data_IF_171474484240
#
_entry.id   IF_171474484240
#
_cell.length_a   1.000
_cell.length_b   1.000
_cell.length_c   1.000
_cell.angle_alpha   90.00
_cell.angle_beta   90.00
_cell.angle_gamma   90.00
#
_symmetry.space_group_name_H-M   'P 1'
#
loop_
_entity.id
_entity.type
_entity.pdbx_description
1 polymer ?
#
# COMPACT_ATOMS: atom_id res chain seq x y z
N UNK A 1 5.27 -6.19 9.55
CA UNK A 1 4.57 -7.02 10.06
C UNK A 1 4.88 -7.55 11.23
N UNK A 2 3.72 -7.92 11.71
CA UNK A 2 3.73 -8.32 13.27
C UNK A 2 3.17 -10.06 12.84
N UNK A 3 3.93 -10.67 13.49
CA UNK A 3 4.13 -12.27 13.23
C UNK A 3 3.77 -12.69 14.25
N UNK A 4 2.87 -11.82 15.59
CA UNK A 4 2.35 -13.19 16.69
C UNK A 4 1.34 -13.56 15.64
N UNK A 5 0.88 -15.29 17.02
CA UNK A 5 -0.18 -16.08 16.30
C UNK A 5 -0.76 -16.28 17.60
N UNK A 6 -2.15 -16.13 17.31
CA UNK A 6 -3.57 -16.16 17.81
C UNK A 6 -3.72 -14.86 18.60
N UNK A 7 -4.65 -15.04 19.47
CA UNK A 7 -4.79 -13.63 20.24
C UNK A 7 -6.30 -13.12 19.63
N UNK A 8 -6.96 -12.17 20.28
CA UNK A 8 -7.96 -11.64 19.78
C UNK A 8 -8.04 -10.78 18.01
N UNK A 9 -9.22 -10.95 17.44
CA UNK A 9 -9.68 -10.63 16.14
C UNK A 9 -9.05 -8.70 16.47
N UNK A 10 -8.91 -8.17 14.93
CA UNK A 10 -8.36 -6.65 15.01
C UNK A 10 -9.64 -6.43 14.31
N UNK A 11 -9.52 -4.74 14.29
CA UNK A 11 -10.80 -4.45 13.53
C UNK A 11 -10.12 -3.67 12.21
N UNK A 12 -10.71 -4.02 11.32
CA UNK A 12 -9.63 -3.65 9.92
C UNK A 12 -9.62 -1.84 9.66
N UNK A 13 -10.38 -1.06 10.62
CA UNK A 13 -10.51 0.70 10.64
C UNK A 13 -8.92 0.83 11.87
N UNK A 14 -8.06 0.12 12.33
CA UNK A 14 -6.94 -0.11 13.14
C UNK A 14 -5.55 -0.05 12.27
N UNK A 15 -5.72 1.83 11.91
CA UNK A 15 -4.55 2.50 11.38
C UNK A 15 -3.25 1.64 11.84
N UNK A 16 -3.34 1.39 12.98
CA UNK A 16 -2.04 0.75 13.98
C UNK A 16 -2.01 -0.46 13.94
N UNK A 17 -3.02 -1.78 13.42
CA UNK A 17 -2.41 -3.20 12.87
C UNK A 17 -1.72 -3.18 12.12
N UNK A 18 -0.88 -3.80 12.63
CA UNK A 18 0.25 -4.50 11.40
C UNK A 18 -0.01 -6.13 11.56
N UNK A 19 -0.79 -6.14 12.00
CA UNK A 19 -0.96 -8.02 11.90
C UNK A 19 -1.45 -8.67 10.32
N UNK A 20 -1.23 -9.29 10.03
CA UNK A 20 -2.05 -10.09 8.74
C UNK A 20 -3.49 -9.84 8.92
N UNK A 21 -3.98 -9.50 7.43
CA UNK A 21 -5.42 -10.05 7.25
C UNK A 21 -6.26 -11.46 7.85
N UNK A 22 -5.61 -11.62 8.09
CA UNK A 22 -6.13 -13.40 8.53
C UNK A 22 -6.69 -13.61 10.31
N UNK A 23 -6.14 -11.90 10.72
CA UNK A 23 -6.75 -11.53 12.07
C UNK A 23 -7.86 -10.52 12.24
N UNK A 24 -8.36 -10.37 10.98
CA UNK A 24 -9.35 -9.79 10.75
C UNK A 24 -10.43 -10.29 11.60
N UNK A 25 -11.27 -9.16 12.13
CA UNK A 25 -12.85 -9.73 12.31
C UNK A 25 -13.33 -9.30 11.59
N UNK A 26 -14.55 -10.56 11.08
CA UNK A 26 -15.41 -11.12 10.06
C UNK A 26 -16.61 -11.32 10.60
N UNK A 27 -17.21 -10.23 10.36
CA UNK A 27 -19.10 -10.47 10.54
C UNK A 27 -19.88 -10.92 10.20
N UNK A 28 -20.47 -12.23 9.71
CA UNK A 28 -21.10 -13.22 9.59
C UNK A 28 -21.88 -12.34 8.35
N UNK A 29 -22.77 -11.26 9.54
CA UNK A 29 -24.01 -10.41 8.88
C UNK A 29 -23.87 -9.49 7.96
N UNK A 30 -22.90 -8.72 8.26
CA UNK A 30 -21.88 -7.36 7.56
C UNK A 30 -21.05 -7.61 7.38
N UNK A 31 -20.54 -7.90 5.75
CA UNK A 31 -19.03 -7.93 5.30
C UNK A 31 -18.31 -6.65 5.39
N UNK A 32 -17.15 -5.83 6.08
CA UNK A 32 -16.49 -5.10 5.65
C UNK A 32 -16.96 -4.40 4.03
N UNK A 33 -16.72 -2.97 4.03
CA UNK A 33 -17.02 -2.86 2.87
C UNK A 33 -15.15 -3.12 1.63
N UNK A 34 -14.40 -2.96 2.80
CA UNK A 34 -13.03 -3.02 2.41
C UNK A 34 -12.51 -4.76 1.90
N UNK A 35 -13.06 -5.56 2.46
CA UNK A 35 -12.77 -6.98 2.45
C UNK A 35 -14.15 -7.00 1.19
N UNK A 36 -15.91 -6.88 1.29
CA UNK A 36 -16.47 -6.78 0.25
C UNK A 36 -15.45 -6.25 -1.53
N UNK A 37 -15.12 -5.28 -1.22
CA UNK A 37 -14.36 -4.44 -2.32
C UNK A 37 -13.58 -5.62 -3.10
N UNK A 38 -13.07 -5.94 -2.34
CA UNK A 38 -11.28 -7.25 -2.57
C UNK A 38 -11.63 -8.71 -2.76
N UNK A 39 -12.95 -9.40 -3.22
CA UNK A 39 -13.53 -10.50 -3.41
C UNK A 39 -13.13 -11.21 -2.22
N UNK A 40 -13.54 -10.67 -1.06
CA UNK A 40 -13.48 -11.77 -0.07
C UNK A 40 -14.64 -12.56 -0.11
N UNK A 41 -14.86 -13.88 0.24
CA UNK A 41 -15.97 -14.83 -0.15
C UNK A 41 -16.69 -14.31 1.23
N UNK A 42 -18.11 -14.49 0.85
CA UNK A 42 -19.57 -14.16 1.55
C UNK A 42 -18.91 -15.24 2.48
N UNK A 43 -18.79 -15.09 4.19
CA UNK A 43 -18.73 -15.94 5.23
C UNK A 43 -20.41 -16.45 5.33
N UNK A 44 -21.12 -16.25 4.36
CA UNK A 44 -22.57 -17.07 4.99
C UNK A 44 -22.88 -18.19 3.45
N UNK A 45 -21.89 -18.15 2.23
CA UNK A 45 -21.94 -18.95 1.40
C UNK A 45 -20.78 -20.05 0.82
N UNK A 46 -21.05 -21.08 0.53
CA UNK A 46 -19.74 -21.58 0.31
C UNK A 46 -19.35 -21.14 -0.96
N UNK A 47 -18.08 -20.76 -1.06
CA UNK A 47 -16.93 -20.34 -2.21
C UNK A 47 -15.86 -20.97 -2.60
N UNK A 48 -16.16 -22.00 -3.32
CA UNK A 48 -15.01 -23.67 -4.08
C UNK A 48 -13.84 -22.75 -4.03
N UNK A 49 -14.18 -21.30 -5.05
CA UNK A 49 -13.04 -20.49 -5.86
C UNK A 49 -13.15 -19.40 -5.27
N UNK A 50 -11.81 -18.58 -5.20
CA UNK A 50 -12.11 -17.30 -5.46
C UNK A 50 -11.62 -16.67 -6.59
N UNK A 51 -12.31 -16.09 -7.31
CA UNK A 51 -12.15 -15.08 -8.47
C UNK A 51 -11.87 -13.49 -8.59
N UNK A 52 -10.37 -13.65 -8.43
CA UNK A 52 -10.06 -12.52 -8.36
C UNK A 52 -10.38 -11.36 -9.59
N UNK A 53 -11.18 -9.65 -8.73
CA UNK A 53 -11.38 -9.39 -10.25
C UNK A 53 -10.57 -7.48 -9.89
N UNK A 54 -10.10 -7.06 -10.91
CA UNK A 54 -9.27 -5.59 -10.91
C UNK A 54 -10.36 -4.92 -11.29
N UNK A 55 -10.74 -4.10 -10.72
CA UNK A 55 -11.89 -2.42 -10.54
C UNK A 55 -11.02 -1.75 -10.36
N UNK A 56 -11.39 -0.80 -11.02
CA UNK A 56 -11.21 1.48 -10.86
C UNK A 56 -11.27 1.24 -8.93
N UNK A 57 -12.37 0.74 -8.76
CA UNK A 57 -12.60 0.87 -7.16
C UNK A 57 -11.30 0.34 -6.61
N UNK A 58 -11.24 -0.20 -6.70
CA UNK A 58 -9.90 -1.49 -5.82
C UNK A 58 -8.65 -0.35 -5.91
N UNK A 59 -8.52 0.20 -7.54
CA UNK A 59 -7.72 1.40 -7.67
C UNK A 59 -7.51 2.24 -6.90
N UNK A 60 -8.53 3.22 -7.07
CA UNK A 60 -9.35 4.42 -6.21
C UNK A 60 -8.88 3.83 -4.49
N UNK A 61 -8.98 2.99 -4.33
CA UNK A 61 -8.97 2.91 -2.65
C UNK A 61 -7.42 2.99 -2.09
N UNK A 62 -5.96 2.21 -3.21
CA UNK A 62 -5.12 2.41 -3.11
C UNK A 62 -4.61 3.88 -2.54
N UNK A 63 -5.14 4.49 -3.97
CA UNK A 63 -4.75 6.10 -3.45
C UNK A 63 -5.35 6.86 -2.70
N UNK A 64 -6.78 6.89 -2.24
CA UNK A 64 -7.33 7.74 -1.99
C UNK A 64 -7.51 6.92 0.30
N UNK A 65 -7.15 5.94 0.35
CA UNK A 65 -7.24 4.65 1.82
C UNK A 65 -6.22 6.08 2.70
N UNK A 66 -6.44 6.04 3.53
CA UNK A 66 -5.36 6.75 4.93
C UNK A 66 -4.89 5.39 5.70
N UNK A 67 -5.42 4.07 5.58
CA UNK A 67 -4.65 2.85 5.83
C UNK A 67 -3.42 2.82 4.77
N UNK A 68 -3.62 3.18 3.87
CA UNK A 68 -2.60 2.83 2.36
C UNK A 68 -1.46 4.23 3.07
N UNK A 69 -1.76 5.44 2.86
CA UNK A 69 -1.50 6.79 3.34
C UNK A 69 -0.31 6.16 4.69
N UNK A 70 -1.27 5.60 5.33
CA UNK A 70 -0.26 5.68 6.57
C UNK A 70 0.93 4.44 6.65
N UNK A 71 1.17 3.33 5.84
CA UNK A 71 1.61 2.78 5.10
C UNK A 71 2.86 3.06 4.25
N UNK A 72 2.94 4.49 3.24
CA UNK A 72 3.54 5.16 2.52
C UNK A 72 4.40 5.72 3.53
N UNK A 73 3.84 6.59 4.48
CA UNK A 73 4.47 7.22 5.44
C UNK A 73 5.83 6.55 6.42
N UNK A 74 4.75 5.47 6.75
CA UNK A 74 6.53 4.16 7.37
C UNK A 74 7.41 3.98 6.56
N UNK A 75 6.57 3.46 5.21
CA UNK A 75 7.99 3.06 4.31
C UNK A 75 8.86 4.35 4.18
N UNK A 76 8.30 5.52 3.69
CA UNK A 76 9.25 6.53 3.79
C UNK A 76 10.36 6.82 4.52
N UNK A 77 9.82 6.67 6.21
CA UNK A 77 10.40 7.21 6.91
C UNK A 77 11.50 5.87 7.51
N UNK A 78 11.51 4.88 6.67
CA UNK A 78 12.34 3.48 7.19
C UNK A 78 13.59 3.92 5.83
N UNK A 79 13.01 4.65 4.73
CA UNK A 79 13.89 4.98 3.71
C UNK A 79 14.48 6.29 3.89
N UNK A 80 14.38 7.11 4.97
CA UNK A 80 14.42 8.44 4.82
C UNK A 80 16.33 8.79 4.75
N UNK A 81 17.07 7.89 5.46
CA UNK A 81 18.82 7.57 5.75
C UNK A 81 19.21 7.56 4.26
N UNK A 82 18.72 6.66 3.27
CA UNK A 82 19.10 6.22 2.06
C UNK A 82 19.24 7.73 1.10
N UNK A 83 20.14 7.75 0.28
CA UNK A 83 20.10 8.68 -0.88
C UNK A 83 18.91 8.46 -1.89
N UNK A 84 18.22 9.32 -2.29
CA UNK A 84 17.28 9.59 -3.45
C UNK A 84 17.21 8.56 -4.19
N UNK A 85 18.32 8.25 -4.88
CA UNK A 85 18.42 7.14 -6.18
C UNK A 85 18.09 6.05 -5.57
N UNK A 86 19.12 5.68 -4.37
CA UNK A 86 18.80 4.34 -3.52
C UNK A 86 17.31 3.89 -2.80
N UNK A 87 17.00 5.31 -2.93
CA UNK A 87 15.81 5.19 -2.13
C UNK A 87 14.60 4.63 -2.84
N UNK A 88 14.41 5.07 -4.08
CA UNK A 88 13.74 4.42 -5.31
C UNK A 88 13.78 2.93 -6.10
N UNK A 89 15.05 2.26 -6.08
CA UNK A 89 15.53 1.11 -6.37
C UNK A 89 15.26 0.17 -4.89
N UNK A 90 15.40 0.85 -3.29
CA UNK A 90 15.14 -0.22 -2.28
C UNK A 90 13.49 0.24 -2.20
N UNK A 91 12.59 0.92 -2.35
CA UNK A 91 11.21 0.90 -2.98
C UNK A 91 10.85 -0.01 -3.34
N UNK A 92 11.25 -0.72 -4.65
CA UNK A 92 10.78 -1.53 -5.94
C UNK A 92 11.25 -2.53 -5.33
N UNK A 93 12.36 -3.07 -4.84
CA UNK A 93 12.41 -4.28 -4.20
C UNK A 93 11.56 -4.77 -2.99
N UNK A 94 11.42 -3.96 -2.13
CA UNK A 94 10.58 -4.10 -1.42
C UNK A 94 8.96 -4.26 -1.48
N UNK A 95 8.67 -3.63 -2.44
CA UNK A 95 7.16 -3.42 -2.90
C UNK A 95 6.85 -4.71 -4.18
N UNK A 96 8.09 -4.72 -4.77
CA UNK A 96 8.03 -5.59 -6.34
C UNK A 96 9.08 -6.75 -6.34
N UNK A 97 9.82 -7.02 -5.05
CA UNK A 97 11.10 -7.81 -4.97
C UNK A 97 11.79 -7.62 -6.48
N UNK A 98 12.05 -6.80 -6.85
CA UNK A 98 12.56 -6.65 -8.38
C UNK A 98 13.41 -5.21 -8.00
N UNK A 99 14.46 -5.09 -8.74
CA UNK A 99 15.03 -3.40 -9.41
C UNK A 99 14.00 -3.20 -10.06
N UNK A 100 14.08 -1.28 -10.02
CA UNK A 100 13.34 -0.78 -11.13
C UNK A 100 14.25 -0.89 -12.58
N UNK A 101 13.91 -1.00 -13.64
CA UNK A 101 14.42 -0.72 -14.92
C UNK A 101 15.12 0.94 -14.95
N UNK A 102 15.72 1.69 -15.88
CA UNK A 102 15.90 2.47 -16.48
C UNK A 102 14.63 3.84 -16.15
N UNK A 103 13.83 3.41 -16.95
CA UNK A 103 12.88 4.80 -16.92
C UNK A 103 11.67 4.81 -15.90
N UNK A 104 11.88 3.31 -14.54
CA UNK A 104 11.21 3.57 -13.54
C UNK A 104 12.04 4.36 -12.55
N UNK A 105 13.20 4.17 -12.51
CA UNK A 105 14.16 4.74 -12.25
C UNK A 105 13.97 6.24 -12.19
N UNK A 106 14.42 6.97 -13.63
CA UNK A 106 14.09 8.05 -13.67
C UNK A 106 12.27 9.05 -12.87
N UNK A 107 11.65 7.86 -13.79
CA UNK A 107 10.16 8.47 -13.48
C UNK A 107 10.16 8.60 -12.14
N UNK A 108 11.00 7.71 -10.94
CA UNK A 108 10.26 8.09 -10.00
C UNK A 108 11.64 8.97 -8.99
N UNK A 109 12.71 9.88 -9.71
CA UNK A 109 13.20 10.63 -9.48
C UNK A 109 12.68 11.84 -9.60
N UNK A 110 11.73 12.05 -11.14
CA UNK A 110 11.06 13.31 -11.82
C UNK A 110 9.74 13.35 -10.88
N UNK A 111 9.37 12.72 -10.55
CA UNK A 111 7.79 12.71 -9.60
C UNK A 111 8.26 13.15 -8.19
N UNK A 112 9.53 12.96 -7.61
CA UNK A 112 9.39 13.54 -6.36
C UNK A 112 10.21 14.75 -6.46
N UNK A 113 10.83 14.72 -7.21
CA UNK A 113 11.26 16.50 -7.38
C UNK A 113 10.41 17.55 -7.73
N UNK A 114 9.51 17.09 -8.64
CA UNK A 114 8.36 17.78 -8.82
C UNK A 114 7.16 18.24 -8.25
N UNK A 115 6.65 17.18 -7.27
CA UNK A 115 5.65 17.03 -6.29
C UNK A 115 6.51 18.13 -5.11
N UNK A 116 7.77 17.85 -4.85
CA UNK A 116 8.49 18.82 -3.52
C UNK A 116 8.57 20.17 -4.42
N UNK A 117 8.99 20.57 -5.57
CA UNK A 117 8.96 21.57 -5.90
C UNK A 117 7.68 22.72 -5.91
N UNK A 118 6.78 21.68 -6.48
CA UNK A 118 5.40 22.32 -6.25
C UNK A 118 4.54 22.41 -4.83
N UNK A 119 5.38 21.67 -3.80
CA UNK A 119 5.17 22.02 -2.72
C UNK A 119 5.80 23.05 -1.76
N UNK A 120 6.52 24.14 -2.59
CA UNK A 120 7.33 24.97 -2.23
C UNK A 120 8.95 24.47 -1.84
N UNK A 121 9.06 23.27 -2.30
CA UNK A 121 10.88 22.91 -2.01
C UNK A 121 11.00 22.87 -0.51
N UNK A 122 10.51 22.93 0.57
CA UNK A 122 10.89 22.85 1.94
C UNK A 122 11.14 21.31 1.73
N UNK A 123 11.52 20.94 3.62
CA UNK A 123 11.65 19.69 3.74
C UNK A 123 10.48 18.69 3.81
N UNK A 124 9.58 19.49 4.73
CA UNK A 124 8.48 18.53 4.45
C UNK A 124 7.48 18.90 3.35
N UNK A 125 7.44 19.51 2.30
CA UNK A 125 7.47 18.82 0.97
C UNK A 125 7.96 17.81 1.00
N UNK A 126 9.37 17.91 0.86
CA UNK A 126 9.79 16.54 -0.07
C UNK A 126 9.61 15.64 0.64
N UNK A 127 9.40 14.95 2.44
CA UNK A 127 8.88 14.03 2.74
C UNK A 127 7.43 13.69 2.46
N UNK A 128 6.75 14.52 1.77
CA UNK A 128 4.84 14.36 1.15
C UNK A 128 5.57 13.78 0.45
N UNK A 129 6.20 14.59 -1.24
CA UNK A 129 6.63 13.72 -2.10
C UNK A 129 7.22 12.74 -1.97
N UNK A 130 7.87 12.03 -1.09
CA UNK A 130 7.80 10.97 -1.06
C UNK A 130 6.52 9.75 -0.38
N UNK A 131 6.15 10.80 0.38
CA UNK A 131 4.90 9.55 0.74
C UNK A 131 3.60 9.29 -0.55
N UNK A 132 4.14 10.06 -1.16
CA UNK A 132 2.87 10.43 -2.24
C UNK A 132 3.58 9.61 -3.50
N UNK A 133 4.47 9.32 -3.40
CA UNK A 133 5.57 8.35 -4.51
C UNK A 133 5.45 7.42 -4.07
N UNK A 134 5.77 6.70 -3.04
CA UNK A 134 5.49 5.48 -2.42
C UNK A 134 3.70 4.54 -2.48
N UNK A 135 2.98 5.73 -2.09
CA UNK A 135 1.33 5.38 -1.98
C UNK A 135 1.21 4.92 -3.61
N UNK A 136 1.71 5.88 -4.60
CA UNK A 136 1.53 5.77 -5.82
C UNK A 136 1.81 4.21 -6.39
N UNK A 137 3.05 4.03 -6.11
CA UNK A 137 3.36 2.97 -6.01
C UNK A 137 2.57 1.72 -5.31
N UNK A 138 2.41 1.44 -4.21
CA UNK A 138 1.27 0.97 -4.28
C UNK A 138 0.10 0.70 -4.62
N UNK A 139 -0.34 1.25 -5.71
CA UNK A 139 -1.72 1.63 -6.41
C UNK A 139 -1.07 0.78 -7.77
N UNK A 140 0.06 0.45 -7.94
CA UNK A 140 -0.16 -0.32 -9.47
C UNK A 140 -0.31 -1.74 -9.44
N UNK A 141 -0.57 -2.15 -10.26
CA UNK A 141 -0.98 -3.85 -10.37
C UNK A 141 -0.11 -4.61 -10.08
N UNK A 142 1.19 -4.57 -10.32
CA UNK A 142 2.09 -5.12 -10.01
C UNK A 142 1.80 -5.62 -8.10
N UNK A 143 1.66 -4.38 -8.25
CA UNK A 143 1.61 -4.98 -5.98
C UNK A 143 0.55 -5.23 -5.70
N UNK A 144 -0.77 -5.56 -7.00
CA UNK A 144 -1.98 -5.67 -5.89
C UNK A 144 -2.38 -7.01 -6.00
N UNK A 145 -1.82 -7.58 -7.32
CA UNK A 145 -2.03 -8.59 -8.48
C UNK A 145 -0.69 -9.27 -7.71
N UNK A 146 -1.34 -10.91 -7.36
CA UNK A 146 0.37 -11.80 -7.64
C UNK A 146 -0.23 -12.78 -8.87
N UNK A 147 0.65 -12.55 -10.03
CA UNK A 147 0.99 -13.47 -11.05
C UNK A 147 1.17 -14.88 -10.35
#
# INVERSE_FOLDING_TARGET
LDLSMGGPGQSIDDLKSYRRSLYLVVAREELHPVLRMHDFPEASSHSPRREPTTTPLQQLYFLNSAWIESRAVQLRDRLESVAAEQRVRQAYVLLFAREPDAEELAAGLEFTAKQAAAGGATSDAERAAWADYLQALMGLSEFVTLE
#
